data_IF_748668325175
#
_entry.id   IF_748668325175
#
_cell.length_a   1.000
_cell.length_b   1.000
_cell.length_c   1.000
_cell.angle_alpha   90.00
_cell.angle_beta   90.00
_cell.angle_gamma   90.00
#
_symmetry.space_group_name_H-M   'P 1'
#
loop_
_entity.id
_entity.type
_entity.pdbx_description
1 polymer ?
#
# COMPACT_ATOMS: atom_id res chain seq x y z
N UNK A 1 -21.85 -8.67 -22.27
CA UNK A 1 -21.45 -9.78 -21.74
C UNK A 1 -21.19 -9.50 -20.27
N UNK A 2 -20.98 -10.52 -19.54
CA UNK A 2 -20.72 -10.64 -18.19
C UNK A 2 -18.86 -10.59 -17.78
N UNK A 3 -18.48 -9.64 -17.03
CA UNK A 3 -17.53 -9.24 -16.78
C UNK A 3 -16.41 -10.58 -16.06
N UNK A 4 -16.32 -11.03 -17.23
CA UNK A 4 -15.27 -12.27 -16.58
C UNK A 4 -13.82 -12.32 -15.99
N UNK A 5 -14.39 -11.85 -14.64
CA UNK A 5 -12.92 -11.99 -13.66
C UNK A 5 -13.24 -13.98 -13.51
N UNK A 6 -11.95 -14.17 -14.14
CA UNK A 6 -12.35 -15.82 -13.85
C UNK A 6 -11.95 -16.01 -12.12
N UNK A 7 -12.81 -17.34 -11.93
CA UNK A 7 -12.58 -17.29 -10.01
C UNK A 7 -10.90 -17.32 -9.72
N UNK A 8 -10.19 -17.63 -10.53
CA UNK A 8 -9.01 -17.92 -10.24
C UNK A 8 -8.21 -16.50 -9.88
N UNK A 9 -8.23 -15.13 -10.86
CA UNK A 9 -7.87 -14.16 -10.89
C UNK A 9 -7.95 -13.49 -9.19
N UNK A 10 -9.49 -13.88 -8.74
CA UNK A 10 -9.70 -12.99 -7.65
C UNK A 10 -8.92 -13.56 -6.56
N UNK A 11 -8.45 -14.93 -6.10
CA UNK A 11 -7.57 -15.35 -5.18
C UNK A 11 -6.00 -14.64 -5.31
N UNK A 12 -5.84 -14.59 -6.09
CA UNK A 12 -4.11 -13.84 -6.43
C UNK A 12 -4.32 -12.37 -5.96
N UNK A 13 -5.57 -11.73 -6.13
CA UNK A 13 -5.61 -10.46 -5.66
C UNK A 13 -6.08 -10.30 -4.48
N UNK A 14 -6.41 -10.99 -3.81
CA UNK A 14 -6.79 -11.20 -2.42
C UNK A 14 -5.80 -11.98 -1.66
N UNK A 15 -4.91 -12.34 -2.12
CA UNK A 15 -2.83 -12.65 -1.46
C UNK A 15 -2.60 -11.15 -1.59
N UNK A 16 -2.31 -10.94 -2.74
CA UNK A 16 -1.55 -9.76 -2.77
C UNK A 16 -1.82 -8.49 -1.78
N UNK A 17 -3.19 -7.90 -1.77
CA UNK A 17 -3.89 -7.19 -0.77
C UNK A 17 -3.70 -7.43 0.61
N UNK A 18 -4.15 -9.04 1.54
CA UNK A 18 -3.58 -9.34 2.37
C UNK A 18 -2.17 -9.35 2.64
N UNK A 19 -1.34 -9.89 1.79
CA UNK A 19 0.29 -9.21 1.99
C UNK A 19 0.28 -8.09 2.16
N UNK A 20 0.05 -7.00 1.03
CA UNK A 20 0.17 -5.87 1.82
C UNK A 20 -0.27 -5.08 3.22
N UNK A 21 -1.46 -5.61 3.31
CA UNK A 21 -1.98 -5.44 4.50
C UNK A 21 -1.16 -5.74 5.72
N UNK A 22 -0.28 -7.10 5.26
CA UNK A 22 0.43 -7.41 6.74
C UNK A 22 2.06 -6.45 6.08
N UNK A 23 2.61 -6.18 5.16
CA UNK A 23 3.53 -5.25 5.13
C UNK A 23 3.46 -4.18 6.12
N UNK A 24 2.49 -3.56 5.49
CA UNK A 24 1.92 -2.51 6.04
C UNK A 24 1.72 -2.32 7.64
N UNK A 25 0.62 -3.35 8.05
CA UNK A 25 0.60 -3.81 10.15
C UNK A 25 2.20 -4.12 10.62
N UNK A 26 2.89 -4.76 9.85
CA UNK A 26 4.32 -4.87 10.46
C UNK A 26 5.45 -3.34 10.37
N UNK A 27 5.33 -3.05 9.57
CA UNK A 27 5.58 -1.52 9.52
C UNK A 27 5.30 -0.59 11.10
N UNK A 28 3.54 -0.83 10.65
CA UNK A 28 3.04 0.18 12.16
C UNK A 28 3.64 -0.51 13.54
N UNK A 29 3.65 -2.11 13.70
CA UNK A 29 4.37 -2.77 14.58
C UNK A 29 5.60 -2.50 14.83
N UNK A 30 6.61 -2.55 13.69
CA UNK A 30 7.92 -1.78 13.94
C UNK A 30 8.18 -0.46 14.74
N UNK A 31 7.39 0.61 14.11
CA UNK A 31 7.29 1.78 14.44
C UNK A 31 7.11 1.89 15.95
N UNK A 32 5.78 1.12 16.60
CA UNK A 32 5.31 0.79 18.31
C UNK A 32 6.50 0.22 18.88
N UNK A 33 6.65 -0.83 18.32
CA UNK A 33 7.93 -1.54 18.83
C UNK A 33 9.22 -0.74 19.67
N UNK A 34 9.50 -0.08 18.77
CA UNK A 34 10.87 0.79 19.17
C UNK A 34 10.71 1.70 19.91
N UNK A 35 9.49 2.00 20.78
CA UNK A 35 9.26 2.43 21.65
C UNK A 35 9.02 4.49 21.20
N UNK A 36 8.83 4.32 20.10
CA UNK A 36 8.91 6.16 19.25
C UNK A 36 7.47 6.55 19.79
N UNK A 37 6.36 5.57 20.08
CA UNK A 37 5.30 6.04 20.53
C UNK A 37 4.49 5.08 21.32
N UNK A 38 3.61 5.77 22.35
CA UNK A 38 2.64 4.44 23.13
C UNK A 38 1.45 4.31 22.21
N UNK A 39 0.28 3.84 22.46
CA UNK A 39 -0.29 2.75 22.03
C UNK A 39 -1.72 4.37 21.11
N UNK A 40 -1.99 4.73 22.15
CA UNK A 40 -2.82 5.58 22.08
C UNK A 40 -2.63 6.97 21.39
N UNK A 41 -1.30 7.02 20.63
CA UNK A 41 -0.98 8.45 20.12
C UNK A 41 -0.39 7.91 18.81
N UNK A 42 -0.73 6.11 18.37
CA UNK A 42 0.13 5.95 17.53
C UNK A 42 -0.39 7.09 15.95
N UNK A 43 -1.82 6.94 15.93
CA UNK A 43 -2.55 7.53 14.93
C UNK A 43 -1.76 9.39 15.01
N UNK A 44 -1.70 9.96 15.95
CA UNK A 44 -1.19 11.74 15.73
C UNK A 44 0.49 11.42 15.14
N UNK A 45 0.89 10.03 15.97
CA UNK A 45 2.55 9.93 15.48
C UNK A 45 2.69 9.88 14.35
N UNK A 46 1.83 8.80 13.45
CA UNK A 46 1.62 8.74 11.98
C UNK A 46 1.81 9.95 11.65
N UNK A 47 0.71 10.92 11.76
CA UNK A 47 0.43 12.16 11.10
C UNK A 47 1.25 12.94 11.26
N UNK A 48 1.65 12.79 12.49
CA UNK A 48 2.84 13.56 12.94
C UNK A 48 4.52 13.32 12.15
N UNK A 49 4.61 12.30 11.68
CA UNK A 49 5.32 11.69 10.78
C UNK A 49 4.94 12.09 9.28
N UNK A 50 3.94 11.55 8.70
CA UNK A 50 4.19 12.56 7.27
C UNK A 50 3.68 14.27 8.02
N UNK A 51 3.40 14.96 9.17
CA UNK A 51 3.70 16.03 8.98
C UNK A 51 5.27 17.06 8.98
N UNK A 52 6.40 15.70 9.51
CA UNK A 52 7.36 15.63 9.64
C UNK A 52 8.17 15.11 8.99
N UNK A 53 7.84 14.52 8.07
CA UNK A 53 8.78 14.32 6.57
C UNK A 53 9.49 15.63 5.96
N UNK A 54 9.06 16.79 6.34
CA UNK A 54 9.51 17.83 6.22
C UNK A 54 10.49 18.68 6.59
N UNK A 55 10.95 17.57 7.85
CA UNK A 55 11.88 18.52 8.63
C UNK A 55 13.26 17.43 9.52
N UNK A 56 13.25 16.71 9.25
CA UNK A 56 14.57 15.46 9.59
C UNK A 56 14.08 14.29 9.68
N UNK A 57 13.90 13.46 8.53
CA UNK A 57 13.12 12.14 8.72
C UNK A 57 14.21 10.69 7.98
N UNK A 58 15.14 11.44 7.54
CA UNK A 58 15.57 10.19 6.61
C UNK A 58 16.23 9.43 7.42
N UNK A 59 17.03 9.20 8.54
CA UNK A 59 17.10 8.97 9.91
C UNK A 59 16.42 7.73 10.42
N UNK A 60 15.25 7.88 10.66
CA UNK A 60 13.56 7.11 10.47
C UNK A 60 13.34 6.19 9.66
N UNK A 61 13.36 6.61 8.26
CA UNK A 61 13.30 6.26 7.03
C UNK A 61 13.95 4.98 7.04
N UNK A 62 15.27 5.32 6.77
CA UNK A 62 16.79 4.66 7.02
C UNK A 62 16.89 3.80 7.72
N UNK A 63 16.57 3.87 8.94
CA UNK A 63 16.30 2.74 10.34
C UNK A 63 15.36 1.56 9.74
N UNK A 64 14.46 1.74 9.61
CA UNK A 64 12.94 1.19 8.79
C UNK A 64 13.34 0.57 7.17
N UNK A 65 13.88 0.94 6.69
CA UNK A 65 14.41 0.45 5.50
C UNK A 65 15.32 -1.08 6.07
N UNK A 66 16.48 -0.37 6.47
CA UNK A 66 17.41 -1.43 6.88
C UNK A 66 17.05 -2.35 7.70
N UNK A 67 16.13 -2.31 7.93
CA UNK A 67 15.39 -3.66 9.80
C UNK A 67 14.50 -4.28 8.79
N UNK A 68 13.54 -3.52 8.19
CA UNK A 68 12.61 -4.20 7.15
C UNK A 68 12.54 -4.68 5.84
N UNK A 69 13.48 -3.65 5.10
CA UNK A 69 14.03 -3.49 4.03
C UNK A 69 12.86 -2.74 2.63
N UNK A 70 12.00 -2.05 3.64
CA UNK A 70 11.14 -1.29 3.14
C UNK A 70 10.57 -0.16 3.54
N UNK A 71 9.95 0.95 3.14
CA UNK A 71 9.19 2.00 3.92
C UNK A 71 7.83 2.02 2.83
N UNK A 72 6.83 2.12 3.73
CA UNK A 72 5.60 2.56 3.05
C UNK A 72 4.98 4.05 3.52
N UNK A 73 5.22 4.84 2.73
CA UNK A 73 4.08 6.50 3.59
C UNK A 73 3.19 6.12 3.86
N UNK A 74 2.68 7.15 4.95
CA UNK A 74 1.48 7.10 6.07
C UNK A 74 0.29 7.15 4.56
N UNK A 75 0.27 7.79 3.56
CA UNK A 75 -0.40 8.23 2.87
C UNK A 75 -1.17 6.65 2.30
N UNK A 76 0.07 6.05 1.98
CA UNK A 76 -0.04 4.87 1.19
C UNK A 76 -0.41 3.09 2.19
N UNK A 77 -0.45 3.56 3.36
CA UNK A 77 -0.79 2.59 4.67
C UNK A 77 -2.10 2.18 4.33
N UNK A 78 -1.84 0.84 4.33
CA UNK A 78 -3.58 0.33 4.55
C UNK A 78 -4.56 0.85 5.49
N UNK A 79 -3.72 1.13 7.04
CA UNK A 79 -5.02 1.50 7.24
C UNK A 79 -5.36 2.98 7.52
N UNK A 80 -4.46 3.72 6.23
CA UNK A 80 -4.98 5.04 6.20
C UNK A 80 -5.98 5.03 4.96
N UNK A 81 -5.95 3.89 3.81
CA UNK A 81 -7.29 3.81 2.88
C UNK A 81 -8.16 3.58 3.83
N UNK A 82 -8.68 2.35 4.50
CA UNK A 82 -9.54 2.40 5.04
C UNK A 82 -10.04 3.04 6.06
N UNK A 83 -9.54 4.25 6.62
CA UNK A 83 -9.95 5.47 7.37
C UNK A 83 -10.22 6.28 6.54
N UNK A 84 -9.92 6.58 5.29
CA UNK A 84 -10.62 7.65 4.61
C UNK A 84 -11.09 6.91 3.50
N UNK A 85 -11.63 5.25 3.41
CA UNK A 85 -12.57 4.90 2.29
C UNK A 85 -14.06 5.65 2.89
N UNK A 86 -14.61 5.92 1.81
CA UNK A 86 -16.43 6.24 1.51
C UNK A 86 -16.52 4.71 0.51
N UNK A 87 -17.85 4.25 0.71
CA UNK A 87 -18.82 3.29 -0.25
C UNK A 87 -18.87 4.53 -1.12
N UNK A 88 -18.06 3.69 -2.40
CA UNK A 88 -18.24 3.98 -3.64
C UNK A 88 -16.78 4.82 -4.07
N UNK A 89 -15.93 5.15 -3.01
CA UNK A 89 -14.31 5.37 -3.79
C UNK A 89 -14.05 4.64 -4.41
N UNK A 90 -13.05 4.97 -5.86
CA UNK A 90 -12.35 3.92 -6.68
C UNK A 90 -10.78 4.14 -5.65
N UNK A 91 -10.00 3.29 -5.30
CA UNK A 91 -9.18 2.66 -4.55
C UNK A 91 -7.45 2.22 -5.79
N UNK A 92 -7.97 2.37 -7.32
CA UNK A 92 -7.78 1.62 -8.06
C UNK A 92 -6.21 2.51 -8.23
N UNK A 93 -6.58 3.46 -8.37
CA UNK A 93 -5.56 4.47 -8.51
C UNK A 93 -4.44 4.66 -7.33
N UNK A 94 -5.05 4.94 -5.97
CA UNK A 94 -4.37 4.94 -4.99
C UNK A 94 -3.55 3.67 -4.65
N UNK A 95 -4.27 2.66 -4.96
CA UNK A 95 -3.09 1.77 -4.92
C UNK A 95 -2.13 1.41 -5.64
N UNK A 96 -2.70 1.28 -7.11
CA UNK A 96 -1.21 1.51 -7.96
C UNK A 96 -0.70 2.46 -7.65
N UNK A 97 -0.51 3.57 -7.14
CA UNK A 97 0.20 4.51 -6.53
C UNK A 97 1.39 4.43 -5.71
N UNK A 98 0.48 3.26 -4.85
CA UNK A 98 1.61 3.10 -3.34
C UNK A 98 2.18 1.48 -3.85
N UNK A 99 1.30 0.75 -4.95
CA UNK A 99 2.50 -0.51 -5.29
C UNK A 99 3.54 0.32 -5.85
N UNK A 100 4.03 0.59 -6.83
CA UNK A 100 4.87 1.88 -7.35
C UNK A 100 6.16 2.24 -6.17
N UNK A 101 5.05 3.25 -5.08
CA UNK A 101 6.19 3.83 -3.85
C UNK A 101 6.75 2.88 -3.31
N UNK A 102 6.24 1.21 -3.20
CA UNK A 102 6.65 0.43 -2.52
C UNK A 102 8.15 0.40 -3.32
N UNK A 103 7.82 -0.23 -4.51
CA UNK A 103 8.96 -1.48 -5.24
C UNK A 103 10.34 -0.39 -5.56
N UNK A 104 9.80 1.09 -5.79
CA UNK A 104 10.87 1.94 -5.75
C UNK A 104 11.49 2.45 -4.09
N UNK A 105 10.77 2.04 -2.97
CA UNK A 105 11.44 2.13 -1.99
C UNK A 105 11.95 0.46 -1.00
N UNK A 106 12.51 -0.24 -1.87
CA UNK A 106 12.75 -1.68 -1.47
C UNK A 106 14.53 -0.96 -1.31
N UNK A 107 15.30 -1.17 -0.60
CA UNK A 107 16.39 -1.46 0.11
C UNK A 107 17.40 -2.80 -1.09
N UNK A 108 18.21 -2.45 -1.58
CA UNK A 108 19.00 -2.87 -3.00
C UNK A 108 19.09 -4.60 -2.20
N UNK A 109 19.67 -4.87 -1.12
CA UNK A 109 19.86 -6.02 -0.26
C UNK A 109 18.34 -6.82 -0.40
N UNK A 110 17.24 -6.34 -0.31
CA UNK A 110 15.95 -7.16 -0.16
C UNK A 110 15.79 -7.46 -1.37
N UNK A 111 15.98 -6.82 -3.06
CA UNK A 111 15.40 -6.50 -3.72
C UNK A 111 14.61 -8.26 -4.47
N UNK A 112 15.70 -9.56 -3.95
CA UNK A 112 15.43 -10.23 -4.71
C UNK A 112 14.25 -10.81 -3.81
N UNK A 113 13.63 -10.36 -2.54
CA UNK A 113 13.16 -10.82 -1.93
C UNK A 113 11.60 -10.50 -2.33
N UNK A 114 11.36 -9.11 -2.53
CA UNK A 114 10.41 -8.31 -2.70
C UNK A 114 10.16 -7.67 -4.12
N UNK A 115 10.95 -8.00 -5.13
CA UNK A 115 10.73 -7.38 -6.31
C UNK A 115 9.56 -8.87 -7.11
N UNK A 116 8.80 -7.33 -8.14
CA UNK A 116 7.88 -7.98 -8.82
C UNK A 116 6.64 -8.86 -7.70
N UNK A 117 6.71 -8.87 -6.74
CA UNK A 117 5.55 -9.16 -5.37
C UNK A 117 4.47 -9.30 -5.71
N UNK A 118 4.18 -7.84 -6.25
CA UNK A 118 2.68 -7.19 -6.38
C UNK A 118 2.35 -6.89 -8.08
N UNK A 119 3.01 -7.59 -8.76
CA UNK A 119 3.17 -7.41 -10.27
C UNK A 119 1.66 -8.19 -11.03
N UNK A 120 1.15 -9.03 -10.13
CA UNK A 120 -0.27 -9.69 -10.64
C UNK A 120 -1.09 -8.95 -10.26
N UNK A 121 -0.94 -8.41 -9.04
CA UNK A 121 -1.93 -7.21 -8.10
C UNK A 121 -2.18 -6.04 -9.33
N UNK A 122 -1.21 -5.89 -9.08
CA UNK A 122 -0.97 -4.12 -10.31
C UNK A 122 -1.70 -4.59 -11.80
N UNK A 123 -1.69 -5.83 -12.25
CA UNK A 123 -2.27 -6.01 -13.85
C UNK A 123 -3.59 -6.53 -13.48
N UNK A 124 -4.20 -6.86 -12.17
CA UNK A 124 -5.18 -7.18 -12.13
C UNK A 124 -5.82 -5.74 -11.47
N UNK A 125 -5.66 -4.86 -11.33
CA UNK A 125 -6.22 -3.76 -11.03
C UNK A 125 -6.71 -2.99 -12.06
N UNK A 126 -5.69 -2.32 -12.84
CA UNK A 126 -5.68 -2.33 -14.05
C UNK A 126 -6.24 -2.57 -15.37
N UNK A 127 -6.94 -4.03 -15.20
CA UNK A 127 -8.02 -4.79 -15.50
C UNK A 127 -9.34 -4.42 -15.15
N UNK A 128 -9.50 -3.97 -13.71
CA UNK A 128 -10.70 -3.71 -12.66
C UNK A 128 -11.31 -1.85 -13.26
N UNK A 129 -9.87 -1.30 -12.88
CA UNK A 129 -10.36 0.03 -13.86
C UNK A 129 -10.76 0.37 -14.69
N UNK A 130 -10.01 -0.49 -15.91
CA UNK A 130 -10.56 -0.39 -17.27
C UNK A 130 -12.10 -0.44 -17.73
N UNK A 131 -12.42 -1.61 -16.71
CA UNK A 131 -13.99 -2.18 -16.68
C UNK A 131 -14.90 -0.65 -16.02
N UNK A 132 -14.47 -0.17 -15.25
CA UNK A 132 -15.30 0.95 -14.64
C UNK A 132 -15.72 2.75 -15.79
N UNK A 133 -14.46 2.49 -16.88
CA UNK A 133 -14.21 3.71 -18.17
C UNK A 133 -15.14 3.18 -19.08
N UNK A 134 -14.56 1.74 -19.13
CA UNK A 134 -15.63 0.65 -20.17
C UNK A 134 -17.42 0.50 -20.25
N UNK A 135 -17.95 0.84 -19.04
CA UNK A 135 -18.87 1.24 -18.55
C UNK A 135 -19.87 2.38 -19.14
N UNK A 136 -18.96 3.47 -18.96
CA UNK A 136 -19.34 5.05 -19.26
C UNK A 136 -19.27 5.33 -20.91
N UNK A 137 -19.05 4.74 -21.69
CA UNK A 137 -18.04 4.35 -23.07
C UNK A 137 -19.62 3.95 -24.15
N UNK A 138 -20.09 2.64 -23.04
CA UNK A 138 -21.51 1.83 -23.85
C UNK A 138 -22.77 2.14 -23.70
N UNK A 139 -22.42 3.57 -23.39
CA UNK A 139 -24.17 4.53 -23.07
C UNK A 139 -23.78 5.56 -24.48
N UNK A 140 -23.42 6.00 -25.39
CA UNK A 140 -23.89 6.52 -25.98
C UNK A 140 -23.76 6.36 -27.24
#
# INVERSE_FOLDING_TARGET
MRGNIEANDYKDYILGFLFYKYLSDKQDEYFASKNVVKDEDKKQYLVALAEAEKKGIASIIHKCKKDLGYYIAYENLFSTWIKNYNPGDDLSDKVSTALNSFERSILEKYEESFKDIFKDLQVGIQKLGNTAYERSEAIW
#
